data_IF_874682353524
#
_entry.id   IF_874682353524
#
_cell.length_a   1.000
_cell.length_b   1.000
_cell.length_c   1.000
_cell.angle_alpha   90.00
_cell.angle_beta   90.00
_cell.angle_gamma   90.00
#
_symmetry.space_group_name_H-M   'P 1'
#
loop_
_entity.id
_entity.type
_entity.pdbx_description
1 polymer ?
#
# COMPACT_ATOMS: atom_id res chain seq x y z
N UNK A 1 18.39 18.78 -5.39
CA UNK A 1 18.05 19.19 -4.35
C UNK A 1 15.94 19.32 -4.21
N UNK A 2 16.01 19.82 -5.75
CA UNK A 2 14.46 20.28 -5.62
C UNK A 2 13.32 19.47 -5.67
N UNK A 3 13.21 18.11 -6.16
CA UNK A 3 12.89 17.02 -6.12
C UNK A 3 12.61 16.68 -4.14
N UNK A 4 13.47 17.03 -3.68
CA UNK A 4 12.89 16.59 -1.94
C UNK A 4 12.53 17.51 -1.72
N UNK A 5 11.91 18.68 -1.96
CA UNK A 5 11.18 19.65 -1.26
C UNK A 5 9.82 19.36 -1.35
N UNK A 6 9.80 18.96 -3.02
CA UNK A 6 8.42 19.21 -3.73
C UNK A 6 7.61 17.84 -3.00
N UNK A 7 8.49 16.38 -2.57
CA UNK A 7 7.90 15.39 -2.26
C UNK A 7 7.71 15.69 -1.10
N UNK A 8 7.84 16.02 -0.05
CA UNK A 8 7.94 16.50 1.04
C UNK A 8 6.61 17.02 1.48
N UNK A 9 6.32 18.45 0.09
CA UNK A 9 5.00 19.38 0.34
C UNK A 9 3.94 17.95 -0.11
N UNK A 10 4.05 16.83 -1.18
CA UNK A 10 3.42 16.23 -1.60
C UNK A 10 3.01 15.23 -0.46
N UNK A 11 3.52 14.85 0.45
CA UNK A 11 3.67 13.81 1.17
C UNK A 11 3.06 14.74 2.66
N UNK A 12 2.99 15.85 2.76
CA UNK A 12 2.71 16.58 3.75
C UNK A 12 1.27 17.07 3.68
N UNK A 13 0.47 17.75 2.25
CA UNK A 13 -0.69 16.95 1.56
C UNK A 13 -1.79 16.04 1.54
N UNK A 14 -0.94 15.37 1.11
CA UNK A 14 -1.72 13.73 1.43
C UNK A 14 -1.86 13.56 2.82
N UNK A 15 -1.02 13.71 3.53
CA UNK A 15 -1.54 13.62 5.01
C UNK A 15 -2.27 14.32 5.83
N UNK A 16 -2.86 15.34 5.05
CA UNK A 16 -3.73 16.51 5.52
C UNK A 16 -5.02 16.18 5.18
N UNK A 17 -4.82 15.30 4.15
CA UNK A 17 -6.27 14.80 3.29
C UNK A 17 -6.34 13.27 3.95
N UNK A 18 -5.67 12.52 4.10
CA UNK A 18 -5.76 11.52 5.17
C UNK A 18 -6.17 11.78 6.25
N UNK A 19 -5.86 12.57 7.15
CA UNK A 19 -6.53 13.15 8.22
C UNK A 19 -7.73 13.42 8.16
N UNK A 20 -8.30 14.14 7.20
CA UNK A 20 -9.30 15.04 7.34
C UNK A 20 -10.97 13.72 6.61
N UNK A 21 -9.82 12.25 6.06
CA UNK A 21 -10.47 11.09 5.19
C UNK A 21 -11.10 10.72 6.73
N UNK A 22 -9.68 10.18 7.71
CA UNK A 22 -9.45 9.47 8.94
C UNK A 22 -11.38 9.94 9.53
N UNK A 23 -11.35 11.26 9.93
CA UNK A 23 -11.97 11.80 10.71
C UNK A 23 -13.70 11.87 9.93
N UNK A 24 -13.51 11.89 8.68
CA UNK A 24 -14.91 12.15 8.15
C UNK A 24 -15.61 10.99 7.85
N UNK A 25 -15.00 9.96 7.61
CA UNK A 25 -15.24 8.35 7.30
C UNK A 25 -14.82 7.20 8.12
N UNK A 26 -14.62 7.92 9.42
CA UNK A 26 -14.63 7.04 10.64
C UNK A 26 -13.05 5.75 10.55
N UNK A 27 -12.49 6.24 9.55
CA UNK A 27 -11.62 4.93 9.23
C UNK A 27 -10.11 5.22 10.16
N UNK A 28 -9.75 4.18 10.33
CA UNK A 28 -8.73 3.91 11.50
C UNK A 28 -7.32 3.49 10.36
N UNK A 29 -6.43 4.84 9.87
CA UNK A 29 -5.83 5.12 9.52
C UNK A 29 -3.93 4.69 10.58
N UNK A 30 -3.70 3.98 10.18
CA UNK A 30 -1.67 3.67 10.51
C UNK A 30 -0.91 4.01 9.64
N UNK A 31 -0.29 5.19 9.89
CA UNK A 31 1.29 5.20 8.74
C UNK A 31 2.32 5.17 8.89
N UNK A 32 2.71 4.16 8.57
CA UNK A 32 4.24 3.24 8.89
C UNK A 32 5.28 4.60 8.34
N UNK A 33 5.59 4.92 9.69
CA UNK A 33 7.19 5.85 9.49
C UNK A 33 8.24 4.99 9.12
N UNK A 34 9.16 5.71 7.92
CA UNK A 34 10.47 5.33 7.80
C UNK A 34 10.95 5.60 9.08
N UNK A 35 12.48 4.43 9.26
CA UNK A 35 13.11 4.94 10.37
C UNK A 35 14.09 6.27 10.43
N UNK A 36 14.25 6.37 9.19
CA UNK A 36 15.28 7.97 9.24
C UNK A 36 14.40 9.05 9.43
N UNK A 37 13.18 9.11 9.79
CA UNK A 37 12.29 10.15 10.03
C UNK A 37 10.90 9.72 11.18
N UNK A 38 11.68 8.71 11.91
CA UNK A 38 11.05 8.34 13.19
C UNK A 38 11.03 8.82 14.38
N UNK A 39 11.90 10.08 14.42
CA UNK A 39 11.75 10.82 15.53
C UNK A 39 10.84 12.21 15.47
N UNK A 40 10.11 12.11 14.07
CA UNK A 40 9.14 13.00 13.61
C UNK A 40 7.63 12.63 14.52
N UNK A 41 7.52 11.05 15.23
CA UNK A 41 6.61 10.59 15.46
C UNK A 41 5.64 12.05 16.16
N UNK A 42 6.15 12.21 17.61
CA UNK A 42 5.33 12.75 18.11
C UNK A 42 4.56 14.22 17.51
N UNK A 43 5.55 14.96 16.64
CA UNK A 43 4.92 15.95 16.13
C UNK A 43 4.30 16.11 14.79
N UNK A 44 4.29 14.92 14.57
CA UNK A 44 3.06 14.31 13.42
C UNK A 44 1.73 14.20 14.33
N UNK A 45 2.18 12.99 15.50
CA UNK A 45 0.71 12.95 16.29
C UNK A 45 -0.02 14.13 16.76
N UNK A 46 0.90 15.25 16.97
CA UNK A 46 0.21 15.91 17.53
C UNK A 46 -0.37 17.29 16.55
N UNK A 47 -0.09 17.15 15.15
CA UNK A 47 -0.59 17.79 14.37
C UNK A 47 -1.86 17.26 13.37
N UNK A 48 -1.84 15.72 13.56
CA UNK A 48 -2.77 15.02 12.75
C UNK A 48 -3.43 14.56 13.87
N UNK A 49 -4.68 14.16 14.31
CA UNK A 49 -5.24 14.00 15.58
C UNK A 49 -5.84 12.92 15.06
N UNK A 50 -6.22 12.50 14.17
CA UNK A 50 -7.39 11.20 13.58
C UNK A 50 -6.26 9.90 12.87
N UNK A 51 -5.26 10.56 13.10
CA UNK A 51 -4.00 9.51 11.90
C UNK A 51 -2.79 8.85 13.57
N UNK A 52 -2.90 7.40 13.24
CA UNK A 52 -2.00 6.90 13.73
C UNK A 52 -0.82 6.71 13.39
N UNK A 53 0.59 6.89 14.26
CA UNK A 53 1.68 6.72 13.75
C UNK A 53 2.61 5.57 14.29
N UNK A 54 3.46 4.82 13.52
CA UNK A 54 4.16 3.95 14.13
C UNK A 54 5.52 3.53 13.94
N UNK A 55 6.66 3.01 14.47
CA UNK A 55 7.51 2.83 14.23
C UNK A 55 7.76 1.31 14.15
N UNK A 56 6.93 0.43 14.55
CA UNK A 56 6.82 -0.87 14.57
C UNK A 56 7.40 -1.38 13.25
N UNK A 57 7.91 -2.84 13.24
CA UNK A 57 8.25 -3.68 12.19
C UNK A 57 6.63 -4.01 11.67
N UNK A 58 7.03 -3.73 10.00
CA UNK A 58 6.23 -3.99 8.90
C UNK A 58 5.57 -5.23 8.95
N UNK A 59 6.24 -6.41 9.66
CA UNK A 59 5.52 -7.70 10.06
C UNK A 59 4.51 -7.73 11.20
N UNK A 60 4.64 -6.94 12.22
CA UNK A 60 3.80 -7.00 13.40
C UNK A 60 2.91 -6.09 12.78
N UNK A 61 2.69 -5.34 11.97
CA UNK A 61 1.26 -4.05 11.29
C UNK A 61 0.77 -4.89 10.35
N UNK A 62 0.85 -5.32 9.39
CA UNK A 62 0.42 -6.01 8.35
C UNK A 62 -0.15 -7.12 9.09
N UNK A 63 -0.33 -8.18 10.39
CA UNK A 63 -1.15 -8.81 11.06
C UNK A 63 -2.57 -8.09 11.81
N UNK A 64 -2.39 -6.51 11.85
CA UNK A 64 -3.56 -6.39 12.08
C UNK A 64 -4.18 -4.86 10.66
N UNK A 65 -3.44 -5.13 9.61
CA UNK A 65 -4.15 -4.52 8.83
C UNK A 65 -5.26 -5.17 7.46
N UNK A 66 -6.09 -4.66 7.66
CA UNK A 66 -6.98 -4.65 6.22
C UNK A 66 -6.58 -4.65 5.20
N UNK A 67 -6.62 -3.55 4.64
CA UNK A 67 -5.78 -3.15 3.92
C UNK A 67 -4.28 -1.99 3.49
N UNK A 68 -3.52 -2.14 2.46
CA UNK A 68 -2.62 -1.45 2.86
C UNK A 68 -2.44 -0.28 1.48
N UNK A 69 -2.58 1.28 1.89
CA UNK A 69 -2.26 2.06 0.82
C UNK A 69 -0.48 2.38 0.77
N UNK A 70 -0.15 2.13 -0.33
CA UNK A 70 1.27 2.46 -1.14
C UNK A 70 1.64 3.21 -1.78
N UNK A 71 2.47 3.78 -2.57
CA UNK A 71 3.15 4.38 -3.66
C UNK A 71 3.71 3.59 -4.43
N UNK A 72 4.94 2.94 -3.38
CA UNK A 72 6.08 2.04 -4.17
C UNK A 72 7.16 1.63 -2.83
N UNK A 73 6.48 0.26 -2.48
CA UNK A 73 7.23 -0.16 -1.54
C UNK A 73 7.39 -1.84 -1.42
N UNK A 74 8.48 -2.47 -1.08
CA UNK A 74 8.74 -3.90 -1.47
C UNK A 74 7.89 -4.34 -0.42
N UNK A 75 7.09 -3.42 0.72
CA UNK A 75 5.87 -3.72 1.74
C UNK A 75 4.64 -4.19 0.84
N UNK A 76 4.19 -3.75 -0.56
CA UNK A 76 3.43 -4.19 -1.20
C UNK A 76 3.58 -5.72 -1.33
N UNK A 77 4.51 -6.18 -2.22
CA UNK A 77 4.64 -7.41 -2.09
C UNK A 77 4.73 -8.65 -0.48
N UNK A 78 5.05 -7.90 0.06
CA UNK A 78 4.49 -8.39 1.71
C UNK A 78 3.47 -8.49 2.17
N UNK A 79 2.82 -7.35 2.14
CA UNK A 79 1.25 -7.17 1.90
C UNK A 79 0.29 -8.23 0.84
N UNK A 80 0.61 -8.50 -0.66
CA UNK A 80 0.20 -9.48 -0.93
C UNK A 80 0.06 -10.96 -1.06
N UNK A 81 1.63 -11.11 -0.11
CA UNK A 81 2.38 -12.77 0.07
C UNK A 81 0.93 -12.89 1.61
N UNK A 82 1.00 -11.97 2.23
CA UNK A 82 -0.09 -11.84 3.09
C UNK A 82 -1.03 -12.03 3.29
N UNK A 83 -1.82 -12.02 2.11
CA UNK A 83 -3.14 -12.10 1.64
C UNK A 83 -3.87 -10.80 2.01
N UNK A 84 -3.10 -9.69 2.14
CA UNK A 84 -3.88 -7.99 2.37
C UNK A 84 -4.09 -7.31 0.96
N UNK A 85 -4.89 -6.95 0.59
CA UNK A 85 -5.69 -5.93 -0.51
C UNK A 85 -4.58 -4.85 -0.06
N UNK A 86 -4.10 -4.62 -1.19
CA UNK A 86 -3.29 -3.22 -1.90
C UNK A 86 -4.07 -1.98 -2.51
N UNK A 87 -4.05 -0.92 -1.75
CA UNK A 87 -4.60 0.57 -2.75
C UNK A 87 -3.04 1.07 -3.20
N UNK A 88 -3.04 1.36 -4.77
CA UNK A 88 -1.87 2.14 -5.24
C UNK A 88 -2.22 3.04 -5.20
N UNK A 89 -1.36 3.97 -4.83
CA UNK A 89 -1.85 5.78 -5.37
C UNK A 89 -0.56 6.40 -5.58
N UNK A 90 -0.42 6.77 -6.51
CA UNK A 90 0.10 8.13 -7.44
C UNK A 90 -0.47 9.22 -8.50
N UNK A 91 -0.80 10.09 -7.72
CA UNK A 91 -1.96 11.26 -8.37
C UNK A 91 -0.90 12.19 -9.49
N UNK A 92 0.37 11.57 -9.93
CA UNK A 92 0.78 11.86 -10.95
C UNK A 92 1.36 11.02 -12.31
N UNK A 93 0.60 9.67 -11.92
CA UNK A 93 1.08 8.49 -12.86
C UNK A 93 2.07 8.12 -12.99
N UNK A 94 3.07 8.38 -12.62
CA UNK A 94 4.44 7.87 -12.52
C UNK A 94 5.16 6.68 -12.79
N UNK A 95 4.40 5.90 -11.62
CA UNK A 95 4.80 4.83 -11.49
C UNK A 95 3.74 3.58 -11.31
N UNK A 96 3.56 2.86 -11.25
CA UNK A 96 2.72 1.65 -11.17
C UNK A 96 2.87 0.33 -11.03
N UNK A 97 3.18 0.17 -9.58
CA UNK A 97 4.44 -0.93 -8.80
C UNK A 97 3.81 -2.36 -9.44
N UNK A 98 2.10 -2.74 -9.60
CA UNK A 98 1.98 -4.33 -9.97
C UNK A 98 0.89 -3.50 -11.14
N UNK A 99 0.05 -4.74 -11.72
CA UNK A 99 -1.28 -4.83 -12.02
C UNK A 99 -2.12 -4.64 -11.29
N UNK A 100 -3.22 -3.43 -11.56
CA UNK A 100 -4.17 -2.93 -10.49
C UNK A 100 -5.09 -2.60 -11.20
N UNK A 101 -6.64 -2.49 -10.56
CA UNK A 101 -7.67 -2.20 -11.04
C UNK A 101 -7.88 -0.63 -10.68
N UNK A 102 -8.36 -0.06 -12.01
CA UNK A 102 -8.76 1.42 -11.89
C UNK A 102 -9.66 1.56 -11.79
N UNK A 103 -11.02 0.76 -12.29
CA UNK A 103 -12.32 0.86 -11.97
C UNK A 103 -12.93 0.77 -10.54
N UNK A 104 -13.02 1.88 -9.78
CA UNK A 104 -13.60 1.51 -8.71
C UNK A 104 -15.00 1.18 -8.41
N UNK A 105 -16.01 0.91 -9.77
CA UNK A 105 -17.14 0.00 -9.52
C UNK A 105 -16.78 -1.61 -9.41
N UNK A 106 -15.89 -1.90 -9.40
CA UNK A 106 -15.00 -3.29 -9.52
C UNK A 106 -14.82 -3.65 -8.29
N UNK A 107 -15.66 -4.63 -7.78
CA UNK A 107 -15.48 -5.06 -6.09
C UNK A 107 -14.22 -6.14 -5.98
N UNK A 108 -13.78 -6.60 -4.84
CA UNK A 108 -13.11 -7.66 -4.42
C UNK A 108 -11.64 -8.10 -5.25
N UNK A 109 -11.17 -7.04 -5.63
CA UNK A 109 -9.85 -6.84 -6.33
C UNK A 109 -8.64 -6.97 -5.25
N UNK A 110 -7.75 -7.84 -5.54
CA UNK A 110 -6.38 -7.63 -4.15
C UNK A 110 -6.00 -6.39 -4.66
N UNK A 111 -5.56 -5.64 -5.88
CA UNK A 111 -5.34 -4.17 -6.13
C UNK A 111 -5.71 -3.17 -7.16
N UNK A 112 -6.41 -2.36 -6.15
CA UNK A 112 -6.58 -0.73 -6.68
C UNK A 112 -5.73 -0.07 -7.19
N UNK A 113 -5.97 0.79 -7.80
CA UNK A 113 -4.99 2.11 -8.20
C UNK A 113 -5.69 3.53 -8.02
N UNK A 114 -5.41 4.16 -6.93
CA UNK A 114 -6.21 5.29 -7.20
C UNK A 114 -5.09 6.47 -7.64
N UNK A 115 -5.50 7.72 -8.37
CA UNK A 115 -4.56 9.01 -8.59
C UNK A 115 -5.13 10.16 -7.82
N UNK A 116 -6.05 9.98 -6.74
CA UNK A 116 -6.53 10.72 -5.58
C UNK A 116 -6.98 10.29 -5.03
N UNK A 117 -6.23 10.56 -3.32
CA UNK A 117 -6.51 10.29 -2.10
C UNK A 117 -7.85 10.15 -1.38
N UNK A 118 -8.22 10.94 -2.43
CA UNK A 118 -9.93 11.43 -2.02
C UNK A 118 -11.09 10.12 -2.42
N UNK A 119 -10.68 9.69 -3.40
CA UNK A 119 -10.84 7.74 -3.57
C UNK A 119 -10.59 6.60 -3.03
N UNK A 120 -9.77 7.25 -1.75
CA UNK A 120 -9.33 5.89 -0.64
C UNK A 120 -10.67 5.83 -0.44
N UNK A 121 -11.54 6.36 0.15
CA UNK A 121 -12.95 5.66 0.93
C UNK A 121 -13.27 4.73 0.16
N UNK A 122 -13.94 5.08 -1.61
CA UNK A 122 -14.62 4.40 -2.39
C UNK A 122 -13.75 2.73 -2.64
N UNK A 123 -12.39 3.24 -2.63
CA UNK A 123 -11.54 1.63 -2.62
C UNK A 123 -11.78 1.12 -2.04
N UNK A 124 -11.57 1.25 -0.19
CA UNK A 124 -11.62 0.39 0.64
C UNK A 124 -13.32 0.06 1.18
N UNK A 125 -13.99 0.87 0.58
CA UNK A 125 -15.61 0.13 0.63
C UNK A 125 -15.88 -1.07 -0.54
N UNK A 126 -14.86 -0.85 -1.83
CA UNK A 126 -15.40 -2.44 -2.84
C UNK A 126 -14.12 -3.32 -1.88
N UNK A 127 -13.06 -3.21 -0.71
CA UNK A 127 -12.21 -4.52 -0.12
C UNK A 127 -13.55 -4.60 0.66
N UNK A 128 -14.20 -6.30 0.41
CA UNK A 128 -15.27 -6.88 1.95
C UNK A 128 -14.55 -8.03 2.39
N UNK A 129 -13.99 -7.81 3.03
CA UNK A 129 -13.25 -9.09 3.99
C UNK A 129 -13.70 -9.95 4.52
N UNK A 130 -15.57 -9.90 3.95
CA UNK A 130 -15.98 -11.25 4.10
C UNK A 130 -15.91 -12.10 2.83
N UNK A 131 -15.73 -11.64 1.68
CA UNK A 131 -15.62 -12.24 0.64
C UNK A 131 -14.45 -12.64 0.11
N UNK A 132 -14.15 -13.53 -0.71
CA UNK A 132 -12.72 -14.00 -1.58
C UNK A 132 -12.59 -13.15 -2.26
N UNK A 133 -10.82 -12.21 -2.02
CA UNK A 133 -10.29 -12.10 -2.40
C UNK A 133 -9.16 -12.72 -3.58
N UNK A 134 -9.18 -12.88 -4.48
CA UNK A 134 -8.20 -13.63 -5.79
C UNK A 134 -6.95 -12.86 -5.49
N UNK A 135 -5.83 -13.53 -4.88
CA UNK A 135 -4.48 -13.24 -4.98
C UNK A 135 -3.82 -13.75 -5.60
N UNK A 136 -3.88 -14.85 -6.48
CA UNK A 136 -2.93 -15.95 -7.48
C UNK A 136 -2.39 -15.32 -8.56
N UNK A 137 -2.79 -13.77 -9.01
CA UNK A 137 -2.47 -12.95 -9.96
C UNK A 137 -1.29 -12.66 -9.74
N UNK A 138 -0.87 -12.43 -8.26
CA UNK A 138 0.33 -11.51 -7.27
C UNK A 138 0.85 -12.28 -6.94
N UNK A 139 0.61 -14.02 -6.73
CA UNK A 139 1.39 -14.61 -5.48
C UNK A 139 2.06 -15.77 -6.88
N UNK A 140 3.54 -15.23 -6.67
CA UNK A 140 3.73 -16.34 -7.81
C UNK A 140 4.45 -17.65 -7.10
N UNK A 141 3.74 -18.73 -6.77
CA UNK A 141 4.33 -19.91 -6.63
C UNK A 141 5.08 -20.39 -7.24
N UNK A 142 6.43 -20.09 -7.12
CA UNK A 142 7.63 -20.45 -7.84
C UNK A 142 8.00 -21.62 -7.21
N UNK A 143 7.89 -22.93 -7.78
CA UNK A 143 8.24 -24.20 -7.83
C UNK A 143 9.80 -24.27 -7.92
N UNK A 144 10.44 -23.46 -6.96
CA UNK A 144 12.03 -22.40 -7.42
C UNK A 144 12.90 -23.74 -7.78
N UNK A 145 12.63 -25.46 -7.79
CA UNK A 145 13.11 -26.69 -7.96
C UNK A 145 13.06 -26.76 -9.54
N UNK A 146 11.81 -26.78 -10.15
CA UNK A 146 11.28 -26.69 -11.29
C UNK A 146 12.05 -25.61 -12.51
N UNK A 147 12.39 -24.40 -12.25
CA UNK A 147 12.90 -23.49 -12.81
C UNK A 147 14.60 -23.58 -12.84
N UNK A 148 14.82 -23.94 -11.40
CA UNK A 148 16.61 -23.76 -11.90
C UNK A 148 16.70 -25.37 -12.53
N UNK A 149 16.26 -26.22 -12.55
CA UNK A 149 16.23 -27.29 -13.35
C UNK A 149 16.26 -26.92 -14.93
N UNK A 150 15.17 -26.02 -15.44
CA UNK A 150 15.01 -25.66 -16.32
C UNK A 150 16.18 -24.42 -17.06
N UNK A 151 16.55 -23.65 -16.06
CA UNK A 151 17.43 -22.43 -16.38
C UNK A 151 18.76 -23.47 -16.57
N UNK A 152 18.98 -24.50 -15.73
CA UNK A 152 20.07 -25.01 -15.79
C UNK A 152 20.33 -26.07 -16.95
N UNK A 153 19.27 -26.58 -17.56
CA UNK A 153 18.76 -27.42 -19.50
C UNK A 153 19.13 -26.07 -20.25
N UNK A 154 18.91 -24.87 -19.94
CA UNK A 154 19.18 -23.98 -21.18
C UNK A 154 20.24 -23.60 -21.35
N UNK A 155 21.09 -23.35 -20.10
CA UNK A 155 22.42 -22.94 -20.14
C UNK A 155 23.35 -24.28 -20.19
N UNK A 156 23.04 -25.23 -20.54
CA UNK A 156 23.91 -26.36 -20.82
C UNK A 156 23.74 -26.76 -22.51
N UNK A 157 22.91 -25.81 -23.20
CA UNK A 157 22.57 -26.07 -24.42
C UNK A 157 23.27 -25.27 -25.18
#
# INVERSE_FOLDING_TARGET
>A
HFLGCETFFEIFKDLQKLNDIANRKKLNILIKLHPNISYLKNELSKQFFFLSFSNEKIEKLLRKTNVLLSFSSTTIEDSLCSKIPVILIDQWLRFQHCVAEKNLSKKNKAVYYINDIEDLPKAVKNIDSSKRINFNDYIFRNNINLNIKELTRKLLQ
#
